data_IF_845753715415
#
_entry.id   IF_845753715415
#
_cell.length_a   1.000
_cell.length_b   1.000
_cell.length_c   1.000
_cell.angle_alpha   90.00
_cell.angle_beta   90.00
_cell.angle_gamma   90.00
#
_symmetry.space_group_name_H-M   'P 1'
#
loop_
_entity.id
_entity.type
_entity.pdbx_description
1 polymer ?
#
# COMPACT_ATOMS: atom_id res chain seq x y z
N UNK A 1 -6.07 19.79 -16.58
CA UNK A 1 -5.48 19.06 -15.60
C UNK A 1 -4.39 19.82 -15.24
N UNK A 2 -3.51 19.48 -14.13
CA UNK A 2 -2.44 20.12 -13.79
C UNK A 2 -1.69 19.13 -12.41
N UNK A 3 -1.19 18.42 -12.68
CA UNK A 3 -0.31 17.19 -12.13
C UNK A 3 0.67 17.97 -11.68
N UNK A 4 1.14 17.55 -10.01
CA UNK A 4 1.93 18.62 -9.13
C UNK A 4 2.71 17.92 -8.26
N UNK A 5 3.56 17.89 -7.71
CA UNK A 5 3.78 17.45 -5.95
C UNK A 5 4.01 18.83 -5.03
N UNK A 6 3.64 20.11 -5.57
CA UNK A 6 3.58 21.01 -4.73
C UNK A 6 2.00 21.05 -3.62
N UNK A 7 2.71 20.78 -2.14
CA UNK A 7 1.00 20.52 -1.26
C UNK A 7 0.38 22.24 -1.24
N UNK A 8 1.21 22.87 -1.36
CA UNK A 8 0.87 24.43 -1.21
C UNK A 8 -0.57 25.39 -2.49
N UNK A 9 -0.33 24.30 -3.09
CA UNK A 9 -1.45 24.44 -4.42
C UNK A 9 -2.71 23.95 -4.14
N UNK A 10 -2.87 22.79 -2.94
CA UNK A 10 -4.20 22.20 -2.81
C UNK A 10 -4.89 23.25 -1.99
N UNK A 11 -4.42 24.74 -1.16
CA UNK A 11 -5.16 25.13 -0.67
C UNK A 11 -5.99 25.90 -1.57
N UNK A 12 -5.64 26.14 -3.14
CA UNK A 12 -6.25 26.70 -4.12
C UNK A 12 -7.61 26.31 -4.55
N UNK A 13 -8.45 25.25 -4.08
CA UNK A 13 -9.49 24.66 -4.15
C UNK A 13 -10.34 25.62 -3.02
N UNK A 14 -9.69 26.00 -1.76
CA UNK A 14 -10.52 27.20 -0.77
C UNK A 14 -10.38 28.17 -1.13
N UNK A 15 -9.85 28.79 -2.20
CA UNK A 15 -9.64 30.37 -2.87
C UNK A 15 -10.84 30.32 -4.14
N UNK A 16 -10.09 29.76 -4.99
CA UNK A 16 -10.85 29.78 -6.35
C UNK A 16 -11.76 28.85 -6.82
N UNK A 17 -13.10 29.07 -6.92
CA UNK A 17 -14.27 28.26 -6.85
C UNK A 17 -14.40 27.58 -8.10
N UNK A 18 -13.24 27.64 -8.96
CA UNK A 18 -13.36 26.54 -10.36
C UNK A 18 -12.11 25.52 -10.26
N UNK A 19 -11.40 25.41 -9.36
CA UNK A 19 -10.65 24.63 -9.03
C UNK A 19 -10.77 23.21 -8.10
N UNK A 20 -10.52 22.20 -8.23
CA UNK A 20 -11.15 21.09 -7.94
C UNK A 20 -9.87 20.03 -7.16
N UNK A 21 -9.04 19.60 -6.09
CA UNK A 21 -7.87 18.86 -6.25
C UNK A 21 -8.62 17.26 -6.12
N UNK A 22 -7.61 16.47 -6.84
CA UNK A 22 -7.57 15.04 -6.75
C UNK A 22 -6.15 14.51 -6.99
N UNK A 23 -6.21 13.30 -6.05
CA UNK A 23 -5.33 12.62 -6.12
C UNK A 23 -5.18 10.94 -6.25
N UNK A 24 -4.70 9.78 -6.54
CA UNK A 24 -4.43 9.23 -6.68
C UNK A 24 -4.33 8.43 -5.23
N UNK A 25 -5.41 7.27 -5.79
CA UNK A 25 -5.42 6.61 -4.52
C UNK A 25 -4.16 5.50 -3.78
N UNK A 26 -4.46 5.25 -2.72
CA UNK A 26 -3.27 4.58 -1.97
C UNK A 26 -2.95 3.98 -0.74
N UNK A 27 -3.13 2.41 -0.88
CA UNK A 27 -3.12 1.67 -0.11
C UNK A 27 -2.03 1.23 1.10
N UNK A 28 -1.99 1.60 2.25
CA UNK A 28 -0.87 0.91 2.68
C UNK A 28 -1.05 0.04 4.13
N UNK A 29 -0.37 -0.71 3.63
CA UNK A 29 -0.15 -2.33 4.31
C UNK A 29 0.44 -2.55 5.73
N UNK A 30 1.59 -0.91 6.10
CA UNK A 30 2.22 -0.78 7.09
C UNK A 30 3.61 -1.51 6.82
N UNK A 31 3.89 -2.24 5.75
CA UNK A 31 5.50 -2.44 5.56
C UNK A 31 5.26 -1.88 3.83
N UNK A 32 4.64 -1.92 3.15
CA UNK A 32 4.51 -1.83 1.68
C UNK A 32 2.99 -0.77 1.43
N UNK A 33 3.22 -0.30 -0.02
CA UNK A 33 2.34 0.41 -0.30
C UNK A 33 1.76 0.78 -1.99
N UNK A 34 0.92 0.38 -1.86
CA UNK A 34 0.12 -0.48 -3.31
C UNK A 34 -0.44 1.30 -3.75
N UNK A 35 -0.32 1.36 -5.13
CA UNK A 35 -0.94 2.68 -5.82
C UNK A 35 -2.38 1.47 -6.47
N UNK A 36 -3.50 2.21 -5.90
CA UNK A 36 -4.42 1.97 -6.97
C UNK A 36 -5.19 2.06 -8.58
N UNK A 37 -3.94 2.51 -8.96
CA UNK A 37 -4.13 3.36 -10.33
C UNK A 37 -5.72 4.31 -10.55
N UNK A 38 -6.20 4.53 -9.44
CA UNK A 38 -7.49 4.97 -9.45
C UNK A 38 -7.61 6.86 -8.86
N UNK A 39 -8.35 7.34 -9.23
CA UNK A 39 -8.40 9.12 -8.96
C UNK A 39 -9.45 9.21 -8.16
N UNK A 40 -8.75 10.10 -7.34
CA UNK A 40 -10.48 10.19 -5.85
C UNK A 40 -10.44 11.35 -5.91
N UNK A 41 -11.37 12.22 -5.64
CA UNK A 41 -11.54 13.54 -5.24
C UNK A 41 -10.92 13.94 -3.69
N UNK A 42 -10.24 15.44 -3.92
CA UNK A 42 -9.84 16.16 -2.65
C UNK A 42 -7.90 16.22 -2.65
N UNK A 43 -8.17 16.67 -1.58
CA UNK A 43 -5.95 16.57 -1.31
C UNK A 43 -5.50 15.32 -0.84
N UNK A 44 -4.21 15.37 -1.16
CA UNK A 44 -3.72 13.84 -0.01
C UNK A 44 -2.61 14.95 0.95
N UNK A 45 -2.64 14.15 1.99
CA UNK A 45 -1.92 14.61 3.17
C UNK A 45 -0.02 13.76 3.75
N UNK A 46 -0.02 12.80 2.19
CA UNK A 46 1.06 11.87 2.78
C UNK A 46 1.83 12.07 1.18
N UNK A 47 3.40 12.05 1.64
CA UNK A 47 4.34 11.71 0.03
C UNK A 47 5.08 10.33 0.29
N UNK A 48 4.81 10.01 -0.71
CA UNK A 48 5.30 8.90 -0.53
C UNK A 48 6.53 8.01 -1.78
N UNK A 49 7.72 9.65 -1.40
CA UNK A 49 8.52 9.74 -1.94
C UNK A 49 9.47 8.49 -2.05
N UNK A 50 10.19 8.04 -0.27
CA UNK A 50 10.48 6.92 0.48
C UNK A 50 9.95 5.17 -0.22
N UNK A 51 8.87 5.12 -0.19
CA UNK A 51 8.48 4.15 -1.06
C UNK A 51 8.41 4.16 -2.19
N UNK A 52 8.25 5.16 -3.07
CA UNK A 52 8.69 4.97 -4.83
C UNK A 52 10.30 4.96 -4.80
N UNK A 53 10.96 5.22 -3.89
CA UNK A 53 12.54 4.83 -3.96
C UNK A 53 12.88 3.25 -3.44
N UNK A 54 12.15 2.82 -2.24
CA UNK A 54 12.38 1.75 -2.24
C UNK A 54 11.68 0.26 -3.43
N UNK A 55 10.60 1.02 -3.95
CA UNK A 55 10.22 0.20 -5.11
C UNK A 55 10.76 0.33 -6.46
N UNK A 56 11.70 1.41 -6.34
CA UNK A 56 12.66 1.59 -7.67
C UNK A 56 14.50 0.90 -7.32
N UNK A 57 14.44 -0.05 -6.32
CA UNK A 57 15.55 -0.73 -6.27
C UNK A 57 16.71 0.23 -5.33
N UNK A 58 16.08 1.04 -4.62
CA UNK A 58 17.17 2.04 -3.99
C UNK A 58 17.16 1.19 -2.32
N UNK A 59 19.04 0.99 -2.16
CA UNK A 59 19.04 0.14 -0.99
C UNK A 59 18.81 0.56 0.50
N UNK A 60 18.28 -0.39 1.14
CA UNK A 60 17.71 -0.45 1.80
C UNK A 60 18.29 0.78 3.36
N UNK A 61 19.45 0.51 3.43
CA UNK A 61 20.10 1.00 4.51
C UNK A 61 19.91 2.64 3.96
N UNK A 62 19.54 3.22 2.47
CA UNK A 62 19.24 4.64 2.05
C UNK A 62 17.90 5.19 2.53
N UNK A 63 17.49 4.22 2.70
CA UNK A 63 15.70 4.32 2.42
C UNK A 63 15.35 4.51 4.38
N UNK A 64 15.86 3.16 4.57
CA UNK A 64 15.92 3.11 5.93
C UNK A 64 16.31 4.84 6.82
N UNK A 65 17.71 5.29 6.30
CA UNK A 65 18.09 6.62 6.70
C UNK A 65 17.31 7.61 6.51
N UNK A 66 16.66 7.58 5.32
CA UNK A 66 15.65 8.70 4.70
C UNK A 66 14.36 8.68 6.16
N UNK A 67 13.85 7.64 6.19
CA UNK A 67 12.51 7.29 7.03
C UNK A 67 12.82 8.05 8.60
N UNK A 68 14.74 7.52 8.97
CA UNK A 68 14.41 8.18 10.57
C UNK A 68 14.45 9.86 11.02
N UNK A 69 15.58 10.12 9.29
CA UNK A 69 15.29 11.78 9.09
C UNK A 69 14.10 12.12 9.12
N UNK A 70 13.14 11.93 8.72
CA UNK A 70 11.92 12.54 8.35
C UNK A 70 11.16 12.20 9.44
N UNK A 71 11.43 11.52 10.64
CA UNK A 71 10.54 11.45 11.63
C UNK A 71 10.98 12.42 12.43
N UNK A 72 12.33 12.77 12.63
CA UNK A 72 12.89 13.66 13.26
C UNK A 72 12.88 15.00 12.87
N UNK A 73 12.62 15.19 11.44
CA UNK A 73 12.09 16.51 10.63
C UNK A 73 10.52 16.84 10.96
N UNK A 74 10.00 15.56 11.42
CA UNK A 74 8.24 16.05 12.15
C UNK A 74 8.24 16.29 13.00
N UNK A 75 9.15 15.63 13.84
CA UNK A 75 9.14 15.90 16.11
C UNK A 75 9.74 17.24 16.00
N UNK A 76 10.34 17.82 15.34
CA UNK A 76 10.41 19.61 15.27
C UNK A 76 9.59 20.62 14.84
N UNK A 77 8.73 19.80 14.27
CA UNK A 77 7.57 20.76 13.55
C UNK A 77 6.48 20.36 15.06
N UNK A 78 6.82 21.46 16.05
CA UNK A 78 5.79 21.05 17.38
C UNK A 78 4.78 22.93 17.29
N UNK A 79 3.77 23.06 17.70
CA UNK A 79 2.45 22.86 17.01
C UNK A 79 1.53 24.32 17.41
N UNK A 80 1.98 25.49 15.86
CA UNK A 80 1.25 26.72 16.06
C UNK A 80 -0.03 27.04 14.86
N UNK A 81 -0.95 26.79 14.34
CA UNK A 81 -2.16 27.51 13.28
C UNK A 81 -2.95 26.34 12.97
N UNK A 82 -4.23 27.17 13.16
CA UNK A 82 -5.62 26.71 12.86
C UNK A 82 -5.33 26.09 11.22
N UNK A 83 -5.02 24.56 10.85
CA UNK A 83 -4.61 24.00 9.85
C UNK A 83 -6.13 23.86 9.53
N UNK A 84 -6.77 24.02 8.31
CA UNK A 84 -8.15 23.99 7.94
C UNK A 84 -8.08 22.20 7.99
N UNK A 85 -9.73 21.64 7.96
CA UNK A 85 -10.06 20.58 7.96
C UNK A 85 -9.50 19.66 7.11
N UNK A 86 -7.71 19.20 7.02
CA UNK A 86 -7.11 18.49 6.21
C UNK A 86 -7.68 17.18 6.36
N UNK A 87 -8.18 16.85 5.51
CA UNK A 87 -9.13 15.30 5.66
C UNK A 87 -7.69 14.21 6.18
N UNK A 88 -7.60 13.76 7.09
CA UNK A 88 -7.37 12.50 7.74
C UNK A 88 -8.22 11.71 7.27
N UNK A 89 -7.97 11.10 6.24
CA UNK A 89 -8.45 9.85 5.49
C UNK A 89 -8.96 8.95 6.95
N UNK A 90 -10.30 9.17 6.81
CA UNK A 90 -11.00 8.22 7.28
C UNK A 90 -10.73 6.88 7.29
N UNK A 91 -10.26 6.40 8.60
CA UNK A 91 -9.81 5.00 8.27
C UNK A 91 -10.80 4.27 7.42
N UNK A 92 -11.29 3.73 6.93
CA UNK A 92 -11.82 2.95 6.44
C UNK A 92 -11.09 1.82 7.33
N UNK A 93 -11.34 1.45 8.76
CA UNK A 93 -11.09 -0.07 9.21
C UNK A 93 -12.71 -0.22 8.68
N UNK A 94 -12.61 -1.15 7.69
CA UNK A 94 -13.67 -2.56 7.28
C UNK A 94 -13.78 -2.82 8.95
N UNK A 95 -14.59 -3.45 9.39
CA UNK A 95 -15.34 -4.00 10.58
C UNK A 95 -14.80 -5.73 9.66
N UNK A 96 -14.71 -5.85 8.56
CA UNK A 96 -14.42 -7.12 8.37
C UNK A 96 -12.79 -6.97 7.43
N UNK A 97 -12.45 -7.78 8.47
CA UNK A 97 -10.94 -8.10 7.92
C UNK A 97 -11.25 -8.54 6.13
N UNK A 98 -10.23 -7.96 5.65
CA UNK A 98 -10.04 -8.17 4.40
C UNK A 98 -10.02 -9.29 4.05
N UNK A 99 -10.94 -10.26 3.83
CA UNK A 99 -10.55 -12.03 3.40
C UNK A 99 -9.56 -11.63 2.34
N UNK A 100 -8.48 -11.82 2.48
CA UNK A 100 -7.80 -12.04 1.35
C UNK A 100 -7.79 -13.61 1.34
N UNK A 101 -8.71 -13.95 0.38
CA UNK A 101 -8.92 -15.31 -0.28
C UNK A 101 -7.91 -16.06 -0.34
N UNK A 102 -7.42 -16.47 0.56
CA UNK A 102 -5.95 -17.51 0.81
C UNK A 102 -6.39 -18.07 -0.58
N UNK A 103 -5.21 -18.04 -1.18
CA UNK A 103 -4.94 -19.23 -2.67
C UNK A 103 -5.32 -20.38 -1.96
N UNK A 104 -6.19 -21.01 -2.40
CA UNK A 104 -6.45 -22.46 -2.46
C UNK A 104 -5.04 -23.34 -1.69
N UNK A 105 -4.63 -22.85 -2.85
CA UNK A 105 -2.91 -23.81 -2.57
C UNK A 105 -2.12 -23.39 -1.80
N UNK A 106 -2.23 -22.65 -0.98
CA UNK A 106 -1.14 -21.99 0.52
C UNK A 106 -2.32 -22.34 1.61
N UNK A 107 -3.41 -22.47 1.47
CA UNK A 107 -4.28 -23.37 2.71
C UNK A 107 -4.27 -25.02 2.68
N UNK A 108 -3.80 -25.75 1.34
CA UNK A 108 -3.83 -26.56 1.49
C UNK A 108 -2.22 -27.62 1.91
N UNK A 109 -1.24 -26.30 1.47
CA UNK A 109 0.14 -26.51 2.08
C UNK A 109 0.15 -26.03 3.65
N UNK A 110 -0.58 -25.97 4.04
CA UNK A 110 -0.21 -25.24 5.61
C UNK A 110 -0.73 -26.47 6.60
N UNK A 111 -1.46 -27.59 5.56
CA UNK A 111 -2.13 -28.40 6.27
C UNK A 111 -1.64 -29.87 6.07
N UNK A 112 -0.90 -29.88 5.39
CA UNK A 112 -0.02 -31.04 5.01
C UNK A 112 1.45 -31.19 5.96
N UNK A 113 1.32 -32.27 6.01
CA UNK A 113 2.66 -32.76 7.00
C UNK A 113 3.83 -33.49 5.96
N UNK A 114 5.01 -32.82 5.62
CA UNK A 114 5.45 -33.61 4.92
C UNK A 114 6.69 -35.03 5.73
N UNK A 115 6.21 -34.99 6.91
CA UNK A 115 7.33 -36.34 7.81
C UNK A 115 6.13 -37.83 8.10
N UNK A 116 5.04 -37.36 7.32
CA UNK A 116 3.99 -38.58 7.51
C UNK A 116 3.77 -39.04 5.79
N UNK A 117 4.53 -38.31 4.71
CA UNK A 117 4.26 -38.56 3.53
C UNK A 117 5.29 -39.46 2.68
N UNK A 118 4.96 -40.19 1.71
CA UNK A 118 6.09 -41.22 0.92
C UNK A 118 6.53 -40.06 0.14
N UNK A 119 7.84 -40.26 -0.19
CA UNK A 119 8.15 -39.78 -1.68
C UNK A 119 7.11 -39.71 -2.81
N UNK A 120 6.71 -40.32 -3.36
CA UNK A 120 6.20 -40.09 -4.34
C UNK A 120 4.51 -39.29 -4.06
N UNK A 121 4.00 -39.55 -2.85
CA UNK A 121 3.07 -38.92 -2.39
C UNK A 121 2.94 -37.51 -2.53
N UNK A 122 4.72 -36.97 -2.07
CA UNK A 122 4.88 -35.57 -1.56
C UNK A 122 4.90 -34.92 -3.16
N UNK A 123 5.79 -35.45 -4.36
CA UNK A 123 5.50 -35.54 -5.39
C UNK A 123 4.39 -34.71 -6.24
N UNK A 124 3.60 -36.22 -5.88
CA UNK A 124 2.20 -35.62 -6.55
C UNK A 124 1.25 -34.40 -5.85
N UNK A 125 1.59 -34.19 -4.53
CA UNK A 125 1.07 -33.44 -4.02
C UNK A 125 1.24 -32.12 -3.96
N UNK A 126 3.07 -31.54 -4.44
CA UNK A 126 3.37 -30.48 -5.38
C UNK A 126 3.07 -30.51 -7.00
N UNK A 127 2.96 -31.21 -7.52
CA UNK A 127 1.71 -31.07 -8.71
C UNK A 127 0.66 -30.60 -8.64
N UNK A 128 -0.34 -31.02 -7.87
CA UNK A 128 -1.45 -30.61 -7.91
C UNK A 128 -1.78 -29.24 -6.81
N UNK A 129 -0.53 -28.97 -6.16
CA UNK A 129 -0.93 -27.20 -5.86
C UNK A 129 -0.16 -26.31 -6.98
N UNK A 130 0.73 -26.77 -7.97
CA UNK A 130 1.31 -25.90 -9.17
C UNK A 130 0.38 -25.47 -9.57
N UNK A 131 -0.58 -26.78 -10.02
CA UNK A 131 -2.17 -26.42 -10.68
C UNK A 131 -2.88 -25.67 -10.34
N UNK A 132 -3.25 -25.43 -9.14
CA UNK A 132 -4.06 -24.64 -8.29
C UNK A 132 -3.35 -23.45 -8.31
N UNK A 133 -2.24 -23.03 -8.14
CA UNK A 133 -1.43 -21.90 -8.41
C UNK A 133 -1.64 -21.12 -9.80
N UNK A 134 -1.31 -21.58 -10.60
CA UNK A 134 -1.34 -21.45 -12.08
C UNK A 134 -2.90 -20.58 -12.16
N UNK A 135 -3.89 -21.59 -12.18
CA UNK A 135 -5.29 -21.31 -12.25
C UNK A 135 -6.28 -19.96 -12.01
N UNK A 136 -5.65 -19.47 -10.87
CA UNK A 136 -5.58 -18.42 -10.36
C UNK A 136 -5.06 -17.14 -10.86
N UNK A 137 -3.67 -16.93 -11.55
CA UNK A 137 -2.50 -16.57 -12.84
C UNK A 137 -3.94 -15.96 -13.85
N UNK A 138 -4.49 -17.01 -14.39
CA UNK A 138 -4.88 -16.88 -15.59
C UNK A 138 -6.40 -16.30 -15.63
N UNK A 139 -7.08 -15.89 -14.25
CA UNK A 139 -8.24 -15.47 -14.13
C UNK A 139 -8.23 -13.75 -13.69
N UNK A 140 -7.00 -13.15 -13.86
CA UNK A 140 -6.64 -12.09 -13.69
C UNK A 140 -6.36 -10.72 -14.85
#
# INVERSE_FOLDING_TARGET
LFATHFHDLVDLEGTLARVKNFHFAVRDTGSDVVFLRKIIPGATDRSYGIHVARLAGIPKKVTDRAMTLLKEAAEREYPGGPRAPRYTQMLLVDPGEGVIEENPAVRELKSLNPNEMTPIDALNTLCRLRELANEEDSRG
#
